data_IF_643871310336
#
_entry.id   IF_643871310336
#
_cell.length_a   1.000
_cell.length_b   1.000
_cell.length_c   1.000
_cell.angle_alpha   90.00
_cell.angle_beta   90.00
_cell.angle_gamma   90.00
#
_symmetry.space_group_name_H-M   'P 1'
#
loop_
_entity.id
_entity.type
_entity.pdbx_description
1 polymer ?
#
# COMPACT_ATOMS: atom_id res chain seq x y z
N UNK A 1 -17.09 -6.50 -11.72
CA UNK A 1 -16.82 -6.06 -10.08
C UNK A 1 -18.03 -4.66 -10.11
N UNK A 2 -18.25 -4.90 -8.89
CA UNK A 2 -19.14 -3.57 -8.45
C UNK A 2 -18.44 -2.35 -8.13
N UNK A 3 -19.11 -1.02 -8.48
CA UNK A 3 -18.48 0.18 -7.56
C UNK A 3 -18.31 -0.14 -6.58
N UNK A 4 -17.33 0.26 -5.50
CA UNK A 4 -17.62 0.45 -4.12
C UNK A 4 -17.72 2.07 -4.06
N UNK A 5 -18.37 2.17 -2.57
CA UNK A 5 -18.94 3.69 -2.16
C UNK A 5 -18.45 3.43 -0.35
N UNK A 6 -17.70 4.31 0.59
CA UNK A 6 -17.47 4.36 1.64
C UNK A 6 -17.80 5.62 1.93
N UNK A 7 -18.80 5.68 2.95
CA UNK A 7 -19.59 6.93 3.72
C UNK A 7 -18.91 6.73 5.04
N UNK A 8 -18.98 7.91 5.95
CA UNK A 8 -18.73 8.61 7.09
C UNK A 8 -19.49 9.68 7.36
N UNK A 9 -20.48 9.26 8.46
CA UNK A 9 -21.42 10.13 8.52
C UNK A 9 -22.74 10.47 7.68
N UNK A 10 -23.12 9.58 6.74
CA UNK A 10 -23.52 9.76 5.45
C UNK A 10 -22.80 10.66 4.35
N UNK A 11 -21.85 10.93 4.61
CA UNK A 11 -20.87 11.87 3.97
C UNK A 11 -20.33 10.85 3.04
N UNK A 12 -20.09 11.13 1.89
CA UNK A 12 -19.35 10.15 0.67
C UNK A 12 -17.95 10.55 0.58
N UNK A 13 -17.08 9.62 0.97
CA UNK A 13 -15.54 10.12 0.68
C UNK A 13 -14.92 9.33 0.00
N UNK A 14 -15.40 8.41 -0.73
CA UNK A 14 -14.91 7.51 -2.37
C UNK A 14 -16.00 6.72 -2.70
N UNK A 15 -15.97 7.13 -4.12
CA UNK A 15 -16.66 5.99 -5.06
C UNK A 15 -16.03 5.66 -6.22
N UNK A 16 -15.18 3.79 -6.45
CA UNK A 16 -14.55 3.74 -6.87
C UNK A 16 -14.52 2.44 -7.73
N UNK A 17 -14.25 2.09 -8.48
CA UNK A 17 -13.98 0.24 -8.75
C UNK A 17 -12.93 -0.30 -8.60
N UNK A 18 -11.68 0.27 -7.75
CA UNK A 18 -10.31 0.23 -7.63
C UNK A 18 -10.78 -0.34 -6.18
N UNK A 19 -10.63 -1.95 -5.62
CA UNK A 19 -10.29 -2.27 -4.72
C UNK A 19 -9.66 -1.46 -3.16
N UNK A 20 -7.99 -1.44 -3.78
CA UNK A 20 -7.31 -0.90 -2.70
C UNK A 20 -7.60 0.71 -2.89
N UNK A 21 -8.53 1.14 -3.65
CA UNK A 21 -8.44 2.54 -3.15
C UNK A 21 -10.18 2.54 -2.62
N UNK A 22 -10.79 1.54 -2.21
CA UNK A 22 -11.77 1.32 -1.44
C UNK A 22 -11.11 1.30 -0.18
N UNK A 23 -10.51 0.22 0.04
CA UNK A 23 -9.55 0.21 1.15
C UNK A 23 -8.84 0.59 1.60
N UNK A 24 -7.96 1.60 0.94
CA UNK A 24 -7.62 2.71 2.08
C UNK A 24 -8.66 3.94 2.02
N UNK A 25 -10.11 4.10 1.46
CA UNK A 25 -10.83 5.04 2.00
C UNK A 25 -11.65 4.54 3.35
N UNK A 26 -11.99 3.49 3.12
CA UNK A 26 -12.21 2.58 4.38
C UNK A 26 -11.02 2.54 6.01
N UNK A 27 -10.00 2.28 5.77
CA UNK A 27 -8.99 2.60 6.76
C UNK A 27 -9.34 3.72 7.76
N UNK A 28 -9.20 4.78 6.23
CA UNK A 28 -9.20 6.12 6.74
C UNK A 28 -10.61 6.46 7.33
N UNK A 29 -11.51 6.60 7.18
CA UNK A 29 -12.94 6.56 7.80
C UNK A 29 -12.86 6.01 9.03
N UNK A 30 -12.74 4.64 8.70
CA UNK A 30 -12.82 3.81 10.09
C UNK A 30 -11.85 4.48 11.35
N UNK A 31 -11.21 5.36 11.15
CA UNK A 31 -10.44 5.89 12.19
C UNK A 31 -9.97 7.18 12.55
N UNK A 32 -11.32 7.65 12.00
CA UNK A 32 -11.44 9.53 12.07
C UNK A 32 -12.62 9.24 13.50
N UNK A 33 -11.51 10.13 14.24
CA UNK A 33 -11.77 10.92 15.85
C UNK A 33 -12.88 11.66 15.91
N UNK A 34 -12.85 12.31 14.84
CA UNK A 34 -14.36 13.18 15.32
C UNK A 34 -15.27 12.53 14.90
N UNK A 35 -15.56 11.82 13.98
CA UNK A 35 -16.76 11.08 14.08
C UNK A 35 -17.14 9.88 15.28
N UNK A 36 -16.21 9.11 15.48
CA UNK A 36 -16.06 8.47 16.71
C UNK A 36 -16.38 9.14 17.83
N UNK A 37 -16.21 10.28 18.27
CA UNK A 37 -16.52 11.44 19.80
C UNK A 37 -17.54 11.74 19.40
N UNK A 38 -18.14 11.96 18.26
CA UNK A 38 -19.93 12.37 17.82
C UNK A 38 -20.79 11.11 18.04
N UNK A 39 -20.43 9.86 17.99
CA UNK A 39 -21.12 8.36 17.92
C UNK A 39 -21.14 8.19 16.93
N UNK A 40 -20.90 8.79 15.65
CA UNK A 40 -21.26 8.22 14.26
C UNK A 40 -21.02 7.44 13.69
N UNK A 41 -21.22 6.97 12.55
CA UNK A 41 -21.00 5.37 11.47
C UNK A 41 -19.83 5.50 10.06
N UNK A 42 -19.38 4.41 9.70
CA UNK A 42 -18.43 4.45 8.34
C UNK A 42 -19.53 3.23 8.02
N UNK A 43 -19.59 3.42 6.71
CA UNK A 43 -20.33 2.35 6.18
C UNK A 43 -19.59 2.33 4.63
N UNK A 44 -19.57 1.03 4.38
CA UNK A 44 -19.12 0.28 3.10
C UNK A 44 -19.97 -0.24 1.84
N UNK A 45 -20.23 -0.37 0.86
CA UNK A 45 -21.04 -0.68 -0.41
C UNK A 45 -20.04 -1.37 -1.48
N UNK A 46 -20.92 -2.43 -1.78
CA UNK A 46 -20.56 -2.74 -2.84
C UNK A 46 -21.55 -2.90 -4.02
N UNK A 47 -21.42 -1.87 -5.26
CA UNK A 47 -22.88 -1.94 -5.96
C UNK A 47 -24.28 -1.50 -5.00
N UNK A 48 -25.47 -1.97 -4.92
CA UNK A 48 -26.59 -1.93 -3.50
C UNK A 48 -26.40 -2.38 -2.40
N UNK A 49 -25.09 -3.67 -1.85
CA UNK A 49 -24.85 -4.26 -1.08
C UNK A 49 -24.35 -3.58 0.09
N UNK A 50 -24.88 -3.69 1.33
CA UNK A 50 -23.71 -2.94 2.47
C UNK A 50 -22.66 -4.20 2.58
N UNK A 51 -21.86 -3.83 2.93
CA UNK A 51 -20.20 -4.96 2.51
C UNK A 51 -20.25 -4.87 4.19
N UNK A 52 -20.44 -3.67 4.90
CA UNK A 52 -20.12 -3.28 6.46
C UNK A 52 -20.59 -1.86 6.76
N UNK A 53 -20.86 -2.33 8.45
CA UNK A 53 -21.16 -0.94 9.19
C UNK A 53 -20.16 -0.80 10.51
N UNK A 54 -19.89 0.17 10.41
CA UNK A 54 -19.38 0.21 12.30
C UNK A 54 -19.46 1.62 12.83
N UNK A 55 -18.81 1.82 14.08
CA UNK A 55 -18.55 2.98 14.50
C UNK A 55 -16.90 2.95 14.11
N UNK A 56 -16.18 4.23 13.93
CA UNK A 56 -14.99 4.46 13.84
C UNK A 56 -14.61 4.29 15.19
N UNK A 57 -13.10 4.07 15.46
CA UNK A 57 -12.36 3.97 16.36
C UNK A 57 -11.26 4.92 16.53
N UNK A 58 -10.98 6.04 17.31
CA UNK A 58 -9.63 6.83 16.96
C UNK A 58 -8.48 5.79 17.00
N UNK A 59 -7.46 6.10 16.43
CA UNK A 59 -6.27 5.77 16.09
C UNK A 59 -5.94 3.97 15.42
N UNK A 60 -7.04 3.70 15.51
CA UNK A 60 -6.87 2.13 15.07
C UNK A 60 -7.83 1.88 13.80
N UNK A 61 -7.16 1.56 12.42
CA UNK A 61 -7.50 1.50 11.05
C UNK A 61 -8.52 -0.20 11.51
N UNK A 62 -9.42 -0.14 11.00
CA UNK A 62 -10.01 -1.34 11.04
C UNK A 62 -9.51 -2.08 9.52
N UNK A 63 -9.82 -3.45 9.38
CA UNK A 63 -9.49 -4.24 8.34
C UNK A 63 -10.53 -4.29 7.29
N UNK A 64 -10.28 -4.28 6.11
CA UNK A 64 -11.11 -4.27 4.93
C UNK A 64 -12.31 -5.29 5.64
N UNK A 65 -13.90 -4.87 5.07
CA UNK A 65 -14.48 -5.63 6.14
C UNK A 65 -15.45 -6.85 5.28
N UNK A 66 -15.20 -7.29 3.85
CA UNK A 66 -15.38 -7.91 2.73
C UNK A 66 -15.10 -9.67 2.69
N UNK A 67 -14.05 -9.48 3.86
CA UNK A 67 -13.36 -11.11 3.67
C UNK A 67 -12.71 -11.38 2.28
N UNK A 68 -12.42 -10.63 1.41
CA UNK A 68 -11.91 -11.13 0.40
C UNK A 68 -10.55 -11.78 0.67
N UNK A 69 -10.05 -12.51 0.00
CA UNK A 69 -8.90 -13.25 -0.47
C UNK A 69 -7.79 -12.29 -0.07
N UNK A 70 -8.20 -11.41 -0.93
CA UNK A 70 -7.05 -9.76 -1.68
C UNK A 70 -7.50 -8.87 -0.89
N UNK A 71 -6.10 -8.43 0.85
CA UNK A 71 -6.30 -6.84 1.07
C UNK A 71 -4.90 -6.82 0.75
N UNK A 72 -4.76 -5.41 0.17
CA UNK A 72 -3.46 -5.24 -0.20
C UNK A 72 -2.19 -5.07 1.14
N UNK A 73 -0.75 -5.99 0.67
CA UNK A 73 -0.23 -6.41 1.00
C UNK A 73 1.01 -5.59 1.07
N UNK A 74 2.31 -6.51 1.51
CA UNK A 74 3.97 -5.51 1.29
C UNK A 74 4.25 -6.40 0.07
N UNK A 75 3.61 -7.14 -0.53
CA UNK A 75 3.79 -7.27 -2.02
C UNK A 75 3.08 -6.44 -3.17
N UNK A 76 2.03 -5.68 -2.92
CA UNK A 76 1.49 -4.95 -3.82
C UNK A 76 1.97 -3.71 -3.68
N UNK A 77 3.01 -3.53 -2.53
CA UNK A 77 3.36 -2.29 -2.19
C UNK A 77 4.85 -2.49 -2.88
N UNK A 78 5.27 -3.78 -3.13
CA UNK A 78 6.20 -3.68 -3.80
C UNK A 78 6.58 -3.43 -5.04
N UNK A 79 5.21 -4.27 -6.07
CA UNK A 79 5.22 -4.46 -7.21
C UNK A 79 4.87 -2.79 -7.81
N UNK A 80 4.11 -2.23 -6.62
CA UNK A 80 3.62 -0.44 -7.06
C UNK A 80 4.99 -0.03 -7.58
N UNK A 81 5.82 0.10 -5.93
CA UNK A 81 7.27 0.50 -5.64
C UNK A 81 8.45 0.06 -7.15
N UNK A 82 8.64 -1.09 -7.57
CA UNK A 82 9.41 -1.09 -8.67
C UNK A 82 9.02 -0.57 -10.17
N UNK A 83 7.88 -0.38 -10.24
CA UNK A 83 7.19 0.20 -11.50
C UNK A 83 7.15 1.86 -11.24
N UNK A 84 6.77 2.33 -10.30
CA UNK A 84 7.46 3.80 -10.11
C UNK A 84 8.80 4.08 -10.13
N UNK A 85 9.91 3.57 -9.69
CA UNK A 85 11.25 3.66 -9.76
C UNK A 85 11.48 3.25 -11.06
N UNK A 86 11.15 2.45 -11.97
CA UNK A 86 11.59 2.01 -13.35
C UNK A 86 11.02 2.89 -14.27
N UNK A 87 10.54 3.57 -13.95
CA UNK A 87 9.33 4.81 -14.82
C UNK A 87 10.12 5.99 -14.75
N UNK A 88 10.97 5.94 -13.58
CA UNK A 88 12.05 7.28 -13.54
C UNK A 88 13.48 6.48 -13.62
N UNK A 89 13.66 5.20 -14.19
CA UNK A 89 14.94 5.19 -15.13
C UNK A 89 15.88 4.44 -14.07
N UNK A 90 15.61 3.88 -12.96
CA UNK A 90 15.90 3.38 -12.01
C UNK A 90 15.53 1.29 -12.62
N UNK A 91 16.36 0.76 -13.14
CA UNK A 91 16.72 -0.40 -13.68
C UNK A 91 16.95 -1.54 -12.26
N UNK A 92 16.32 -2.60 -12.49
CA UNK A 92 16.77 -3.78 -11.41
C UNK A 92 18.49 -3.54 -10.94
N UNK A 93 19.43 -3.37 -11.76
CA UNK A 93 20.58 -3.61 -11.67
C UNK A 93 21.20 -1.83 -10.97
N UNK A 94 20.69 -0.86 -11.47
CA UNK A 94 20.87 0.46 -10.37
C UNK A 94 20.37 0.46 -9.47
N UNK A 95 19.27 -0.42 -9.26
CA UNK A 95 18.33 -0.61 -7.54
C UNK A 95 18.93 -1.48 -6.82
N UNK A 96 19.93 -2.58 -7.57
CA UNK A 96 20.52 -3.44 -7.09
C UNK A 96 22.29 -2.58 -6.30
N UNK A 97 22.90 -1.81 -7.34
CA UNK A 97 23.66 -1.01 -7.16
C UNK A 97 23.52 0.20 -6.04
N UNK A 98 22.66 0.97 -5.93
CA UNK A 98 22.28 1.51 -4.98
C UNK A 98 22.13 1.22 -3.37
N UNK A 99 21.84 -0.49 -3.50
CA UNK A 99 21.74 -1.43 -2.27
C UNK A 99 23.06 -1.34 -1.99
N UNK A 100 23.87 -2.13 -2.93
CA UNK A 100 25.11 -2.75 -2.45
C UNK A 100 25.92 -1.80 -1.78
N UNK A 101 25.85 -0.36 -2.65
CA UNK A 101 26.16 0.90 -2.29
C UNK A 101 26.14 1.72 -0.52
N UNK A 102 24.61 1.05 -0.31
CA UNK A 102 24.16 1.39 1.14
C UNK A 102 24.12 0.13 2.23
N UNK A 103 24.84 -0.90 2.24
CA UNK A 103 25.62 -2.02 2.59
C UNK A 103 24.74 -2.92 2.61
N UNK A 104 23.48 -3.41 1.26
CA UNK A 104 22.38 -4.07 1.38
C UNK A 104 23.25 -5.48 0.48
N UNK A 105 23.99 -6.07 0.37
CA UNK A 105 24.56 -6.61 -0.64
C UNK A 105 23.21 -7.98 -1.30
N UNK A 106 23.20 -7.33 -2.60
CA UNK A 106 22.54 -8.11 -3.81
C UNK A 106 22.43 -8.00 -5.17
N UNK A 107 22.26 -9.17 -5.91
CA UNK A 107 22.23 -9.00 -7.71
C UNK A 107 21.50 -8.98 -7.55
N UNK A 108 20.33 -8.76 -7.66
CA UNK A 108 18.65 -8.38 -7.88
C UNK A 108 17.63 -7.62 -7.05
N UNK A 109 16.91 -6.76 -6.65
CA UNK A 109 15.74 -6.59 -6.05
C UNK A 109 14.33 -7.08 -6.75
N UNK A 110 14.67 -7.54 -7.68
CA UNK A 110 12.84 -7.93 -8.46
C UNK A 110 13.61 -9.39 -7.89
N UNK A 111 14.69 -10.19 -8.17
CA UNK A 111 14.26 -11.72 -7.57
C UNK A 111 14.75 -11.91 -6.34
N UNK A 112 14.85 -10.60 -5.61
CA UNK A 112 14.94 -10.88 -4.12
C UNK A 112 13.61 -11.68 -3.36
N UNK A 113 12.37 -11.07 -4.07
CA UNK A 113 10.94 -11.57 -3.33
C UNK A 113 10.88 -12.76 -4.42
N UNK A 114 11.43 -13.52 -4.97
CA UNK A 114 11.38 -14.78 -5.82
C UNK A 114 11.81 -15.80 -4.76
N UNK A 115 11.05 -16.96 -4.54
CA UNK A 115 11.78 -17.90 -4.01
C UNK A 115 11.97 -19.12 -4.68
N UNK A 116 12.59 -20.16 -4.57
CA UNK A 116 13.58 -21.32 -5.48
C UNK A 116 12.47 -22.07 -5.80
N UNK A 117 11.35 -22.06 -5.32
CA UNK A 117 10.31 -22.75 -5.64
C UNK A 117 9.62 -22.09 -6.94
N UNK A 118 9.77 -21.01 -7.17
CA UNK A 118 9.12 -20.26 -8.26
C UNK A 118 7.94 -19.54 -7.63
N UNK A 119 7.64 -19.98 -6.21
CA UNK A 119 6.82 -18.51 -5.68
C UNK A 119 7.22 -17.51 -5.18
N UNK A 120 6.61 -16.39 -4.65
CA UNK A 120 6.72 -15.10 -4.29
C UNK A 120 7.32 -14.80 -2.65
N UNK A 121 8.02 -14.48 -2.14
CA UNK A 121 8.35 -14.07 -0.77
C UNK A 121 7.73 -12.87 -0.43
N UNK A 122 7.34 -12.33 0.83
CA UNK A 122 6.75 -11.12 1.05
C UNK A 122 7.53 -11.03 1.56
N UNK A 123 8.16 -9.03 0.75
CA UNK A 123 8.98 -8.48 1.29
C UNK A 123 8.85 -8.22 2.86
N UNK A 124 9.55 -7.89 3.20
CA UNK A 124 9.45 -7.05 4.97
C UNK A 124 9.46 -5.55 5.01
N UNK A 125 8.93 -4.95 5.52
CA UNK A 125 9.26 -3.18 6.22
C UNK A 125 10.33 -2.64 5.99
N UNK A 126 11.09 -3.82 6.19
CA UNK A 126 12.42 -3.38 6.48
C UNK A 126 13.33 -2.78 5.19
N UNK A 127 13.12 -3.85 4.72
CA UNK A 127 13.82 -3.70 2.98
C UNK A 127 13.17 -3.11 2.21
N UNK A 128 11.96 -2.66 2.30
CA UNK A 128 11.15 -1.32 1.65
C UNK A 128 11.83 -0.17 2.39
N UNK A 129 11.84 -0.10 3.39
CA UNK A 129 12.96 1.12 3.91
C UNK A 129 14.07 1.58 3.60
N UNK A 130 14.90 0.53 3.32
CA UNK A 130 16.09 0.32 3.02
C UNK A 130 16.45 0.64 1.51
N UNK A 131 15.58 -0.03 0.67
CA UNK A 131 15.70 0.23 -0.37
C UNK A 131 15.11 1.81 -0.95
N UNK A 132 14.16 2.21 -0.30
CA UNK A 132 13.85 3.68 -0.66
C UNK A 132 15.08 4.75 0.01
N UNK A 133 15.92 4.57 1.15
CA UNK A 133 17.30 5.02 2.00
C UNK A 133 18.06 5.29 0.82
N UNK A 134 18.60 3.70 0.42
CA UNK A 134 19.26 3.88 -0.75
C UNK A 134 19.33 4.52 -1.90
N UNK A 135 18.21 4.05 -2.73
CA UNK A 135 17.56 5.28 -3.97
C UNK A 135 18.10 6.52 -3.62
N UNK A 136 17.66 7.13 -2.45
CA UNK A 136 17.77 8.50 -2.40
C UNK A 136 18.90 9.00 -1.92
N UNK A 137 20.01 8.31 -1.49
CA UNK A 137 21.30 8.52 -0.82
C UNK A 137 21.85 8.64 -2.38
N UNK A 138 22.13 7.42 -3.20
CA UNK A 138 22.71 6.88 -4.08
C UNK A 138 22.31 8.76 -4.92
N UNK A 139 21.17 8.81 -5.56
CA UNK A 139 21.29 10.22 -5.94
C UNK A 139 21.20 11.38 -5.40
N UNK A 140 21.71 11.81 -4.21
CA UNK A 140 22.58 12.47 -3.85
C UNK A 140 23.70 12.63 -4.29
N UNK A 141 24.09 11.31 -4.61
CA UNK A 141 25.67 11.55 -5.01
C UNK A 141 25.89 11.70 -6.55
N UNK A 142 24.94 11.17 -7.42
CA UNK A 142 25.07 12.33 -8.41
C UNK A 142 25.07 13.49 -8.58
N UNK A 143 26.40 13.96 -8.93
CA UNK A 143 26.40 15.54 -9.58
C UNK A 143 25.09 15.75 -10.76
N UNK A 144 24.03 16.47 -10.22
CA UNK A 144 22.97 17.00 -10.87
C UNK A 144 23.74 17.74 -12.23
N UNK A 145 24.03 17.20 -13.22
CA UNK A 145 24.47 17.90 -14.39
C UNK A 145 23.41 18.39 -15.21
#
# INVERSE_FOLDING_TARGET
MGEFRIYLDDELQCATTSPVLAQAAWNRASRDGRVAEKGGSVRAYEGEVTVAEMRPEPRVGHPWPDGRDHQADLRDVWDSLIRVLKQQGLDDQALAGALNRFGLTTTSVEASVQDELGGRTVPSAAELVVLLEAVYQDRQREPQM
#
